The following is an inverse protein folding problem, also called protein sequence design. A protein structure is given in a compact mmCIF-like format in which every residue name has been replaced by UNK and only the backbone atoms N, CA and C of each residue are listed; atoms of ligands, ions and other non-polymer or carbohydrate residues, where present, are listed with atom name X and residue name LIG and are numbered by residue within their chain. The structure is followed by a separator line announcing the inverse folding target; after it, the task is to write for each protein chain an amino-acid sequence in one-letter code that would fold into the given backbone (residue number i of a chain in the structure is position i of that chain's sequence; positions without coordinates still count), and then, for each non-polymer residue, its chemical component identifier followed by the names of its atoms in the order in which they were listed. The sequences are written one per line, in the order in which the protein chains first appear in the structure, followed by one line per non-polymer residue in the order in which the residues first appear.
data_IF_364836663343
#
_entry.id   IF_364836663343
#
_cell.length_a   1.000
_cell.length_b   1.000
_cell.length_c   1.000
_cell.angle_alpha   90.00
_cell.angle_beta   90.00
_cell.angle_gamma   90.00
#
_symmetry.space_group_name_H-M   'P 1'
#
loop_
_entity.id
_entity.type
_entity.pdbx_description
1 polymer ?
#
# COMPACT_ATOMS: atom_id res chain seq x y z
N UNK A 1 64.03 0.41 -32.11
CA UNK A 1 64.69 1.96 -32.54
C UNK A 1 63.79 3.33 -32.36
N UNK A 2 64.33 3.89 -31.36
CA UNK A 2 63.23 4.77 -30.76
C UNK A 2 62.19 4.73 -29.75
N UNK A 3 62.20 4.84 -28.84
CA UNK A 3 62.52 5.83 -27.60
C UNK A 3 61.50 6.67 -27.05
N UNK A 4 60.71 6.80 -26.02
CA UNK A 4 60.91 7.52 -25.10
C UNK A 4 59.85 8.62 -25.01
N UNK A 5 58.89 9.33 -24.72
CA UNK A 5 58.79 9.70 -23.30
C UNK A 5 57.94 10.00 -22.14
N UNK A 6 58.45 9.27 -20.91
CA UNK A 6 57.09 9.79 -19.70
C UNK A 6 56.87 10.97 -19.59
N UNK A 7 56.06 11.85 -19.24
CA UNK A 7 56.02 12.80 -18.34
C UNK A 7 55.06 12.54 -17.21
N UNK A 8 55.47 12.62 -16.22
CA UNK A 8 54.81 12.45 -15.01
C UNK A 8 54.96 14.37 -14.57
N UNK A 9 53.28 14.69 -13.98
CA UNK A 9 53.39 15.46 -13.26
C UNK A 9 52.66 15.38 -11.99
N UNK A 10 53.83 16.04 -11.02
CA UNK A 10 53.57 15.96 -9.71
C UNK A 10 52.90 17.53 -9.44
N UNK A 11 51.81 16.93 -8.63
CA UNK A 11 51.45 18.36 -8.02
C UNK A 11 50.91 17.97 -6.45
N UNK A 12 51.72 19.36 -5.50
CA UNK A 12 52.12 18.97 -4.59
C UNK A 12 50.94 18.95 -3.36
N UNK A 13 51.20 18.64 -2.28
CA UNK A 13 50.26 18.36 -0.78
C UNK A 13 50.66 19.51 -0.57
N UNK A 14 49.93 20.22 0.10
CA UNK A 14 50.00 21.05 1.41
C UNK A 14 48.95 21.32 2.25
N UNK A 15 49.58 20.71 3.60
CA UNK A 15 49.05 20.45 4.64
C UNK A 15 48.68 21.83 5.44
N UNK A 16 47.90 21.35 6.05
CA UNK A 16 47.11 22.72 7.16
C UNK A 16 46.84 22.32 8.61
N UNK A 17 47.85 22.40 9.20
CA UNK A 17 47.89 22.37 11.10
C UNK A 17 46.34 22.46 11.68
N UNK A 18 46.01 21.60 12.37
CA UNK A 18 45.29 21.79 13.78
C UNK A 18 45.98 22.76 14.62
N UNK A 19 45.49 23.88 15.34
CA UNK A 19 45.96 24.43 16.30
C UNK A 19 44.92 24.85 17.47
N UNK A 20 44.91 24.75 18.24
CA UNK A 20 43.67 25.21 19.35
C UNK A 20 43.29 26.13 19.90
N UNK A 21 42.30 26.68 19.99
CA UNK A 21 42.14 28.07 21.08
C UNK A 21 41.39 27.52 21.98
N UNK A 22 41.81 27.46 23.19
CA UNK A 22 40.99 27.76 24.28
C UNK A 22 41.04 29.10 24.60
N UNK A 23 39.82 29.81 24.43
CA UNK A 23 39.40 31.31 26.02
C UNK A 23 38.17 31.04 26.24
N UNK A 24 38.27 30.72 28.01
CA UNK A 24 38.04 31.48 29.19
C UNK A 24 37.08 31.90 28.85
N UNK A 25 36.28 31.42 30.63
CA UNK A 25 35.13 31.76 31.09
C UNK A 25 35.33 33.20 31.79
N UNK A 26 34.22 33.95 31.27
CA UNK A 26 33.90 34.91 32.40
C UNK A 26 32.69 34.91 33.30
N UNK A 27 32.76 34.89 34.56
CA UNK A 27 31.06 34.80 35.34
C UNK A 27 30.71 36.22 35.52
N UNK A 28 29.52 36.56 35.21
CA UNK A 28 28.90 37.88 36.10
C UNK A 28 27.52 37.35 36.65
N UNK A 29 27.14 38.42 37.58
CA UNK A 29 26.05 37.60 38.37
C UNK A 29 24.46 37.90 37.46
N UNK A 30 23.85 37.05 38.31
CA UNK A 30 22.15 37.33 38.42
C UNK A 30 21.88 38.32 38.76
N UNK A 31 21.06 38.92 38.27
CA UNK A 31 19.82 39.43 39.16
C UNK A 31 18.58 39.76 38.83
N UNK A 32 17.32 39.50 39.59
CA UNK A 32 16.33 39.00 39.55
C UNK A 32 15.45 39.64 38.68
N UNK A 33 14.35 38.98 38.60
CA UNK A 33 12.65 39.23 38.20
C UNK A 33 12.48 38.91 36.54
N UNK A 34 11.17 37.89 36.78
CA UNK A 34 10.11 37.80 36.19
C UNK A 34 9.76 37.04 35.90
N UNK A 35 8.91 35.62 36.65
CA UNK A 35 8.08 34.96 36.11
C UNK A 35 7.01 35.58 35.17
N UNK A 36 7.31 34.54 34.31
CA UNK A 36 6.67 34.34 33.32
C UNK A 36 6.25 33.46 33.21
N UNK A 37 4.57 33.31 33.25
CA UNK A 37 3.64 32.83 33.43
C UNK A 37 3.65 31.94 32.13
N UNK A 38 3.87 30.94 32.24
CA UNK A 38 3.40 29.50 30.92
C UNK A 38 2.04 30.14 30.65
N UNK A 39 1.69 30.61 30.07
CA UNK A 39 -0.17 30.66 29.76
C UNK A 39 -0.61 29.11 29.45
N UNK A 40 -1.61 28.92 29.80
CA UNK A 40 -1.51 27.07 29.35
C UNK A 40 -1.57 27.11 27.78
N UNK A 41 -0.91 25.94 27.12
CA UNK A 41 -1.14 25.66 25.66
C UNK A 41 -2.95 25.23 25.76
N UNK A 42 -3.02 26.01 24.94
CA UNK A 42 -4.68 25.94 24.09
C UNK A 42 -4.98 24.17 24.23
N UNK A 43 -6.16 24.20 24.90
CA UNK A 43 -6.58 23.10 24.25
C UNK A 43 -7.11 22.75 23.06
N UNK A 44 -6.71 22.60 22.15
CA UNK A 44 -7.12 22.29 20.85
C UNK A 44 -8.36 21.74 21.14
N UNK A 45 -9.66 22.46 20.79
CA UNK A 45 -11.01 22.33 20.83
C UNK A 45 -11.19 20.87 19.89
N UNK A 46 -11.15 19.76 19.96
CA UNK A 46 -11.64 18.86 19.03
C UNK A 46 -12.64 18.64 18.78
N UNK A 47 -12.93 19.21 17.52
CA UNK A 47 -14.52 19.29 17.05
C UNK A 47 -14.52 18.01 16.86
N UNK A 48 -15.37 17.64 17.18
CA UNK A 48 -16.15 16.01 17.44
C UNK A 48 -17.32 16.49 15.93
N UNK A 49 -16.81 16.45 14.84
CA UNK A 49 -17.56 15.78 14.12
C UNK A 49 -18.29 14.86 14.02
N UNK A 50 -19.44 14.89 14.10
CA UNK A 50 -20.06 13.43 14.03
C UNK A 50 -19.31 12.45 12.80
N UNK A 51 -19.02 11.34 12.61
CA UNK A 51 -18.35 10.53 11.48
C UNK A 51 -19.24 10.54 10.74
N UNK A 52 -19.35 10.68 9.02
CA UNK A 52 -20.14 10.08 8.50
C UNK A 52 -20.01 9.07 7.71
N UNK A 53 -21.22 8.18 8.39
CA UNK A 53 -21.81 6.55 7.86
C UNK A 53 -21.20 6.44 6.45
N UNK A 54 -20.92 5.14 5.70
CA UNK A 54 -21.07 4.84 4.58
C UNK A 54 -22.41 4.45 4.08
N UNK A 55 -22.98 4.48 3.27
CA UNK A 55 -24.17 3.88 3.15
C UNK A 55 -24.40 2.38 1.86
N UNK A 56 -25.17 1.77 2.09
CA UNK A 56 -25.08 0.54 1.21
C UNK A 56 -25.71 0.96 0.04
N UNK A 57 -25.00 0.25 -0.83
CA UNK A 57 -25.67 0.36 -2.04
C UNK A 57 -26.07 -0.95 -2.97
N UNK A 58 -26.59 -1.22 -4.06
CA UNK A 58 -26.62 -1.88 -5.34
C UNK A 58 -26.02 -1.93 -6.25
N UNK A 59 -25.84 -2.35 -7.49
CA UNK A 59 -25.16 -3.05 -8.19
C UNK A 59 -25.51 -1.65 -9.31
N UNK A 60 -27.06 -1.37 -9.33
CA UNK A 60 -28.17 -0.44 -10.37
C UNK A 60 -27.25 0.72 -10.07
N UNK A 61 -27.03 1.17 -8.59
CA UNK A 61 -26.57 2.51 -7.98
C UNK A 61 -25.50 3.03 -9.13
N UNK A 62 -24.69 2.21 -9.20
CA UNK A 62 -23.12 2.37 -10.12
C UNK A 62 -23.24 2.22 -11.60
N UNK A 63 -24.33 2.30 -12.58
CA UNK A 63 -24.14 1.77 -13.97
C UNK A 63 -23.72 2.91 -14.49
N UNK A 64 -23.92 4.11 -14.00
CA UNK A 64 -22.97 5.02 -14.85
C UNK A 64 -21.23 5.42 -14.44
N UNK A 65 -21.55 4.95 -12.86
CA UNK A 65 -19.78 4.43 -12.78
C UNK A 65 -19.36 3.65 -13.35
N UNK A 66 -19.60 2.08 -13.56
CA UNK A 66 -19.32 1.12 -14.62
C UNK A 66 -18.77 1.98 -16.19
N UNK A 67 -20.19 2.11 -16.16
CA UNK A 67 -19.85 3.34 -18.19
C UNK A 67 -18.90 3.90 -18.14
N UNK A 68 -18.46 5.15 -17.41
CA UNK A 68 -17.28 5.46 -17.55
C UNK A 68 -15.69 5.55 -17.00
N UNK A 69 -15.79 4.23 -16.33
CA UNK A 69 -14.88 3.31 -16.34
C UNK A 69 -14.49 2.10 -17.55
N UNK A 70 -15.22 2.05 -18.38
CA UNK A 70 -15.17 1.47 -19.30
C UNK A 70 -15.54 -0.29 -18.32
N UNK A 71 -15.64 -0.42 -17.46
CA UNK A 71 -15.34 -1.76 -16.63
C UNK A 71 -16.68 -1.88 -15.13
N UNK A 72 -17.27 -3.13 -15.76
CA UNK A 72 -18.13 -3.66 -14.55
C UNK A 72 -17.49 -4.08 -13.02
N UNK A 73 -17.92 -3.75 -12.01
CA UNK A 73 -17.43 -3.98 -10.66
C UNK A 73 -18.25 -5.19 -10.33
N UNK A 74 -18.25 -5.31 -8.67
CA UNK A 74 -19.05 -6.33 -7.74
C UNK A 74 -19.45 -5.45 -6.84
N UNK A 75 -20.42 -5.57 -5.85
CA UNK A 75 -20.39 -5.11 -4.64
C UNK A 75 -19.75 -5.77 -3.34
N UNK A 76 -19.06 -5.47 -2.67
CA UNK A 76 -18.16 -6.06 -1.37
C UNK A 76 -18.85 -5.49 -0.35
N UNK A 77 -19.06 -6.03 0.53
CA UNK A 77 -19.44 -6.19 2.01
C UNK A 77 -20.38 -5.03 2.21
N UNK A 78 -21.56 -4.82 1.46
CA UNK A 78 -22.80 -4.27 1.56
C UNK A 78 -22.37 -2.46 0.97
N UNK A 79 -21.02 -2.28 0.65
CA UNK A 79 -20.65 -0.87 0.81
C UNK A 79 -19.32 -0.36 -0.27
N UNK A 80 -19.27 -1.18 -1.09
CA UNK A 80 -18.05 -1.09 -1.81
C UNK A 80 -18.01 -1.80 -3.27
N UNK A 81 -18.37 -0.49 -4.47
CA UNK A 81 -18.25 -0.80 -5.46
C UNK A 81 -17.08 -1.11 -5.86
N UNK A 82 -16.35 -2.10 -6.77
CA UNK A 82 -15.28 -3.04 -6.24
C UNK A 82 -14.76 -2.54 -8.04
N UNK A 83 -13.96 -2.49 -8.67
CA UNK A 83 -13.32 -3.22 -9.91
C UNK A 83 -12.13 -3.49 -9.85
N UNK A 84 -11.91 -4.34 -10.80
CA UNK A 84 -10.51 -5.26 -10.72
C UNK A 84 -9.91 -5.14 -12.19
N UNK A 85 -8.53 -4.39 -11.92
CA UNK A 85 -7.77 -3.91 -13.14
C UNK A 85 -6.20 -4.42 -13.57
N UNK A 86 -6.59 -5.89 -13.27
CA UNK A 86 -4.96 -7.03 -13.01
C UNK A 86 -4.39 -6.37 -14.67
N UNK A 87 -3.07 -5.87 -14.37
CA UNK A 87 -2.18 -6.07 -15.43
C UNK A 87 -1.47 -7.20 -15.92
N UNK A 88 -2.46 -7.91 -17.12
CA UNK A 88 -1.98 -9.01 -17.40
C UNK A 88 -1.03 -8.78 -18.93
N UNK A 89 -0.73 -7.85 -19.29
CA UNK A 89 -0.26 -7.18 -20.03
C UNK A 89 1.49 -7.31 -19.60
N UNK A 90 1.65 -6.98 -18.61
CA UNK A 90 3.09 -7.30 -17.68
C UNK A 90 3.36 -8.88 -17.97
N UNK A 91 4.71 -8.96 -17.83
CA UNK A 91 5.73 -10.00 -17.35
C UNK A 91 6.75 -9.42 -16.63
N UNK A 92 6.03 -9.76 -15.49
CA UNK A 92 7.14 -9.07 -14.68
C UNK A 92 7.71 -10.67 -13.57
N UNK A 93 9.28 -10.26 -13.80
CA UNK A 93 9.89 -11.31 -12.73
C UNK A 93 10.71 -10.51 -11.19
N UNK A 94 10.60 -11.09 -10.60
CA UNK A 94 11.28 -10.70 -9.02
C UNK A 94 11.85 -11.87 -8.88
N UNK A 95 13.30 -11.78 -8.11
CA UNK A 95 14.15 -12.45 -7.68
C UNK A 95 13.94 -14.14 -8.28
N UNK A 96 13.97 -13.98 -9.81
CA UNK A 96 13.72 -15.10 -10.66
C UNK A 96 12.37 -15.84 -10.53
N UNK A 97 11.53 -15.31 -9.42
CA UNK A 97 9.99 -15.40 -9.89
C UNK A 97 8.98 -15.17 -10.78
N UNK A 98 8.84 -15.51 -11.88
CA UNK A 98 7.26 -14.67 -12.82
C UNK A 98 6.45 -14.60 -12.34
N UNK A 99 6.28 -13.63 -11.72
CA UNK A 99 5.04 -13.17 -11.10
C UNK A 99 3.58 -13.03 -11.57
N UNK A 100 2.72 -14.04 -11.10
CA UNK A 100 1.26 -13.61 -11.90
C UNK A 100 0.38 -12.07 -11.70
N UNK A 101 -0.35 -12.00 -12.33
CA UNK A 101 -1.27 -10.93 -12.31
C UNK A 101 -1.71 -11.14 -10.80
N UNK A 102 -3.03 -11.85 -10.15
CA UNK A 102 -3.20 -11.80 -8.58
C UNK A 102 -2.55 -11.73 -7.72
N UNK A 103 -0.85 -12.29 -8.40
CA UNK A 103 0.12 -12.30 -6.33
C UNK A 103 0.31 -10.76 -6.11
N UNK A 104 0.72 -9.60 -7.46
CA UNK A 104 0.93 -8.32 -7.04
C UNK A 104 0.69 -7.71 -8.07
N UNK A 105 0.19 -7.77 -9.05
CA UNK A 105 -0.39 -6.92 -10.07
C UNK A 105 -1.61 -6.96 -10.59
N UNK A 106 -2.48 -6.98 -9.41
CA UNK A 106 -3.78 -6.62 -9.46
C UNK A 106 -4.03 -4.94 -9.00
N UNK A 107 -4.01 -4.35 -10.11
CA UNK A 107 -4.71 -3.01 -9.75
C UNK A 107 -6.39 -3.35 -9.65
N UNK A 108 -6.78 -2.13 -8.82
CA UNK A 108 -8.08 -2.34 -8.19
C UNK A 108 -8.73 -1.08 -7.13
N UNK A 109 -9.59 -0.61 -7.68
CA UNK A 109 -10.74 0.71 -7.03
C UNK A 109 -11.73 -0.07 -6.81
N UNK A 110 -12.35 1.14 -5.06
CA UNK A 110 -13.47 0.54 -4.90
C UNK A 110 -13.96 2.30 -4.69
N UNK A 111 -15.43 2.06 -4.80
CA UNK A 111 -16.37 3.24 -4.58
C UNK A 111 -17.01 3.20 -3.33
N UNK A 112 -16.80 4.02 -2.41
CA UNK A 112 -18.11 4.06 -1.27
C UNK A 112 -19.19 5.59 -1.86
N UNK A 113 -20.30 5.21 -1.23
CA UNK A 113 -21.42 6.38 -1.27
C UNK A 113 -21.45 6.53 0.45
N UNK A 114 -21.66 7.54 0.92
CA UNK A 114 -21.47 8.34 2.37
C UNK A 114 -23.19 8.87 2.55
N UNK A 115 -23.82 9.08 3.88
CA UNK A 115 -24.91 9.27 4.06
C UNK A 115 -25.06 11.14 3.75
N UNK A 116 -23.82 11.78 3.44
CA UNK A 116 -24.30 13.22 3.14
C UNK A 116 -24.14 13.48 1.72
N UNK A 117 -23.99 12.64 1.00
CA UNK A 117 -23.91 12.15 -0.29
C UNK A 117 -22.48 12.15 -1.09
N UNK A 118 -21.69 12.38 -0.20
CA UNK A 118 -20.61 12.10 -1.17
C UNK A 118 -20.29 10.79 -1.23
N UNK A 119 -19.13 10.76 -1.95
CA UNK A 119 -18.72 9.51 -2.75
C UNK A 119 -16.70 9.58 -2.67
N UNK A 120 -16.02 8.49 -1.93
CA UNK A 120 -14.74 8.11 -1.91
C UNK A 120 -14.25 7.35 -2.80
N UNK A 121 -13.36 7.60 -3.66
CA UNK A 121 -12.49 6.92 -4.61
C UNK A 121 -11.11 6.73 -3.45
N UNK A 122 -10.93 5.05 -3.22
CA UNK A 122 -9.82 4.17 -2.87
C UNK A 122 -9.22 3.68 -3.98
N UNK A 123 -8.13 3.41 -3.72
CA UNK A 123 -7.60 2.18 -5.08
C UNK A 123 -6.30 1.94 -4.63
N UNK A 124 -5.21 1.25 -5.69
CA UNK A 124 -4.20 1.01 -5.76
C UNK A 124 -3.85 0.52 -7.24
N UNK A 125 -3.09 1.16 -7.85
CA UNK A 125 -2.89 1.25 -9.80
C UNK A 125 -1.36 0.92 -10.19
N UNK A 126 -1.30 -0.28 -10.85
CA UNK A 126 -0.01 -0.94 -10.99
C UNK A 126 0.40 0.06 -12.58
N UNK A 127 1.31 0.98 -12.07
CA UNK A 127 2.11 1.66 -13.48
C UNK A 127 3.93 1.59 -13.90
N UNK A 128 4.17 1.23 -15.05
CA UNK A 128 5.75 1.15 -15.06
C UNK A 128 5.94 2.71 -14.97
N UNK A 129 7.38 2.49 -15.27
CA UNK A 129 8.19 3.46 -14.32
C UNK A 129 7.96 4.75 -15.81
N UNK A 130 7.68 4.27 -16.55
CA UNK A 130 7.69 4.74 -18.01
C UNK A 130 6.16 5.44 -18.11
N UNK A 131 4.93 4.77 -17.59
CA UNK A 131 3.64 5.41 -17.45
C UNK A 131 3.48 6.52 -16.70
N UNK A 132 4.62 6.64 -15.14
CA UNK A 132 4.47 7.03 -14.14
C UNK A 132 4.08 8.83 -14.40
N UNK A 133 4.85 9.40 -15.30
CA UNK A 133 4.04 10.93 -14.73
C UNK A 133 3.30 11.15 -15.76
N UNK A 134 2.87 10.82 -16.56
CA UNK A 134 1.85 10.96 -17.61
C UNK A 134 0.32 10.45 -16.86
N UNK A 135 0.51 9.47 -16.27
CA UNK A 135 -0.77 8.97 -15.54
C UNK A 135 -0.97 10.01 -14.15
N UNK A 136 0.31 10.29 -12.72
CA UNK A 136 0.25 11.52 -12.17
C UNK A 136 -0.32 12.80 -12.55
N UNK A 137 0.07 13.23 -14.26
CA UNK A 137 -0.43 14.44 -14.38
C UNK A 137 -1.87 14.23 -14.90
N UNK A 138 -2.34 13.60 -15.44
CA UNK A 138 -3.85 13.32 -15.53
C UNK A 138 -4.34 13.23 -14.07
N UNK A 139 -4.19 12.16 -12.85
CA UNK A 139 -4.89 12.49 -11.85
C UNK A 139 -4.65 13.97 -11.68
N UNK A 140 -3.89 14.71 -11.05
CA UNK A 140 -3.77 15.75 -10.58
C UNK A 140 -4.62 16.80 -11.54
N UNK A 141 -4.87 17.07 -12.86
CA UNK A 141 -5.57 17.82 -13.91
C UNK A 141 -6.94 17.29 -12.85
N UNK A 142 -7.26 16.34 -13.19
CA UNK A 142 -9.06 15.71 -12.90
C UNK A 142 -9.48 15.44 -11.15
N UNK A 143 -8.21 16.08 -10.18
CA UNK A 143 -8.07 16.14 -8.77
C UNK A 143 -8.33 14.96 -8.15
N UNK A 144 -7.59 14.13 -8.71
CA UNK A 144 -7.72 12.37 -8.41
C UNK A 144 -6.42 12.72 -7.33
N UNK A 145 -6.14 12.37 -6.26
CA UNK A 145 -4.77 12.46 -5.57
C UNK A 145 -4.16 11.47 -5.25
N UNK A 146 -3.13 11.31 -5.19
CA UNK A 146 -2.04 10.28 -5.01
C UNK A 146 -1.24 10.16 -3.58
N UNK A 147 -2.11 9.25 -2.67
CA UNK A 147 -1.58 9.16 -1.02
C UNK A 147 -0.13 8.54 -1.32
N UNK A 148 -0.14 7.72 -1.50
CA UNK A 148 1.45 6.86 -1.87
C UNK A 148 1.98 7.01 -3.43
N UNK A 149 3.28 6.23 -3.45
CA UNK A 149 3.80 5.56 -4.68
C UNK A 149 4.86 5.03 -4.04
N UNK A 150 4.84 3.65 -4.39
CA UNK A 150 5.69 2.42 -3.48
C UNK A 150 6.00 1.44 -4.69
N UNK A 151 6.74 0.11 -3.44
CA UNK A 151 6.72 -1.20 -4.40
C UNK A 151 5.97 -2.05 -3.51
N UNK A 152 5.88 -3.52 -4.44
CA UNK A 152 5.20 -4.68 -3.69
C UNK A 152 6.21 -5.39 -3.65
N UNK A 153 7.25 -5.18 -4.86
CA UNK A 153 8.04 -6.42 -4.69
C UNK A 153 9.49 -5.81 -4.95
N UNK A 154 10.59 -6.67 -4.39
CA UNK A 154 12.17 -6.39 -4.63
C UNK A 154 12.65 -6.85 -5.98
N UNK A 155 13.81 -6.21 -6.75
CA UNK A 155 14.31 -6.60 -7.94
C UNK A 155 14.04 -7.00 -9.06
N UNK A 156 12.12 -6.11 -9.41
CA UNK A 156 11.84 -6.58 -10.45
C UNK A 156 12.09 -6.02 -11.84
N UNK A 157 11.73 -6.99 -12.76
CA UNK A 157 11.70 -6.62 -14.44
C UNK A 157 11.04 -6.74 -14.63
N UNK A 158 10.16 -5.83 -15.96
CA UNK A 158 10.34 -4.26 -15.53
C UNK A 158 10.37 -3.82 -14.42
N UNK A 159 10.77 -2.32 -14.39
CA UNK A 159 10.38 -1.52 -13.06
C UNK A 159 8.83 -0.93 -13.14
N UNK A 160 8.14 -1.68 -12.06
CA UNK A 160 7.14 -1.46 -12.04
C UNK A 160 6.68 -0.50 -10.30
N UNK A 161 5.75 0.09 -10.47
CA UNK A 161 5.27 1.34 -8.74
C UNK A 161 3.73 0.78 -8.76
N UNK A 162 3.35 0.91 -7.31
CA UNK A 162 2.11 0.90 -7.07
C UNK A 162 1.53 2.72 -6.79
N UNK A 163 0.65 3.00 -7.21
CA UNK A 163 -0.07 4.21 -6.52
C UNK A 163 -0.87 4.31 -5.94
N UNK A 164 -1.22 4.62 -5.17
CA UNK A 164 -2.60 4.30 -4.17
C UNK A 164 -3.27 6.02 -4.78
N UNK A 165 -4.05 5.74 -5.08
CA UNK A 165 -5.30 6.98 -5.92
C UNK A 165 -6.34 7.10 -4.88
N UNK A 166 -6.97 8.42 -4.24
CA UNK A 166 -7.79 8.84 -3.90
C UNK A 166 -9.07 9.67 -4.21
N UNK A 167 -10.32 9.74 -4.53
CA UNK A 167 -10.94 11.32 -4.41
C UNK A 167 -12.04 11.39 -3.69
N UNK A 168 -12.45 12.88 -3.07
CA UNK A 168 -13.78 12.83 -2.64
C UNK A 168 -14.43 13.75 -3.16
N UNK A 169 -15.65 13.17 -3.61
CA UNK A 169 -16.70 14.22 -4.04
C UNK A 169 -18.53 13.35 -4.40
N UNK A 170 -19.21 14.58 -4.68
CA UNK A 170 -20.28 14.11 -5.11
C UNK A 170 -20.52 13.61 -6.13
N UNK A 171 -19.82 13.78 -7.03
CA UNK A 171 -20.28 13.01 -8.58
C UNK A 171 -19.02 12.22 -8.93
N UNK A 172 -19.63 10.91 -8.44
CA UNK A 172 -18.99 9.84 -8.75
C UNK A 172 -18.53 9.63 -10.05
N UNK A 173 -19.33 9.68 -10.77
CA UNK A 173 -19.54 9.31 -12.41
C UNK A 173 -18.23 10.42 -12.82
N UNK A 174 -17.89 11.76 -12.33
CA UNK A 174 -16.60 12.22 -12.47
C UNK A 174 -15.69 12.16 -12.26
N UNK A 175 -15.64 11.31 -11.10
CA UNK A 175 -14.55 10.67 -10.57
C UNK A 175 -13.85 9.59 -11.23
N UNK A 176 -15.07 8.68 -12.01
CA UNK A 176 -14.91 7.09 -12.68
C UNK A 176 -13.93 8.17 -14.04
N UNK A 177 -14.60 9.50 -14.27
CA UNK A 177 -14.40 9.81 -15.50
C UNK A 177 -12.40 9.92 -15.71
N UNK A 178 -12.68 10.68 -14.87
CA UNK A 178 -11.11 10.94 -13.98
C UNK A 178 -9.72 10.33 -14.18
N UNK A 179 -10.35 9.11 -13.44
CA UNK A 179 -9.65 7.49 -13.21
C UNK A 179 -9.27 7.05 -14.57
N UNK A 180 -10.49 7.08 -15.35
CA UNK A 180 -10.41 6.24 -16.68
C UNK A 180 -9.27 7.29 -17.55
N UNK A 181 -9.42 8.48 -17.73
CA UNK A 181 -8.46 8.81 -18.43
C UNK A 181 -6.86 8.81 -18.09
N UNK A 182 -6.83 8.80 -16.75
CA UNK A 182 -5.41 8.65 -16.06
C UNK A 182 -4.82 6.65 -16.47
N UNK A 183 -6.41 6.20 -16.29
CA UNK A 183 -6.04 4.67 -16.81
C UNK A 183 -5.07 4.32 -18.55
N UNK A 184 -6.37 5.52 -18.88
CA UNK A 184 -5.82 5.14 -20.61
C UNK A 184 -4.09 5.80 -20.68
N UNK A 185 -3.43 6.41 -19.90
CA UNK A 185 -1.98 6.53 -20.11
C UNK A 185 -1.09 5.23 -19.51
N UNK A 186 -1.66 4.52 -19.02
CA UNK A 186 -1.18 2.88 -18.27
C UNK A 186 -1.57 2.11 -19.61
N UNK A 187 -0.98 0.94 -19.24
CA UNK A 187 -0.94 -0.74 -19.99
C UNK A 187 -2.23 -1.58 -19.02
N UNK A 188 -2.95 -0.85 -18.36
CA UNK A 188 -4.47 -1.01 -17.59
C UNK A 188 -5.28 -1.38 -18.45
N UNK A 189 -6.34 -2.83 -18.35
CA UNK A 189 -7.12 -3.34 -19.38
C UNK A 189 -7.76 -2.40 -19.60
N UNK A 190 -7.79 -2.53 -21.25
CA UNK A 190 -8.94 -1.34 -21.77
C UNK A 190 -10.76 -1.86 -20.99
N UNK A 191 -11.63 -0.98 -21.85
CA UNK A 191 -12.75 -0.90 -21.00
C UNK A 191 -13.09 -2.92 -21.59
N UNK A 192 -14.16 -3.19 -20.96
CA UNK A 192 -14.53 -4.78 -21.16
C UNK A 192 -15.22 -5.54 -19.99
N UNK A 193 -15.53 -6.35 -19.97
CA UNK A 193 -15.90 -7.48 -19.08
C UNK A 193 -14.26 -8.14 -18.23
N UNK A 194 -14.63 -8.53 -17.18
CA UNK A 194 -13.53 -9.00 -16.24
C UNK A 194 -13.15 -10.43 -17.19
N UNK A 195 -12.24 -10.93 -17.07
CA UNK A 195 -11.90 -12.05 -17.48
C UNK A 195 -12.49 -13.10 -15.77
N UNK A 196 -13.35 -13.89 -16.02
CA UNK A 196 -13.24 -14.81 -14.88
C UNK A 196 -12.53 -16.17 -15.19
N UNK A 197 -11.62 -16.28 -14.13
CA UNK A 197 -10.77 -17.44 -13.95
C UNK A 197 -11.70 -18.26 -12.79
N UNK A 198 -11.57 -20.09 -13.70
CA UNK A 198 -11.89 -20.92 -12.96
C UNK A 198 -10.79 -20.78 -11.47
N UNK A 199 -11.23 -21.01 -10.18
CA UNK A 199 -10.57 -21.61 -9.43
C UNK A 199 -9.74 -23.07 -9.47
N UNK A 200 -8.75 -23.18 -9.89
CA UNK A 200 -8.37 -24.37 -9.87
C UNK A 200 -7.36 -24.77 -8.27
N UNK A 201 -7.50 -26.39 -8.56
CA UNK A 201 -7.04 -26.82 -7.00
C UNK A 201 -5.51 -26.12 -6.77
N UNK A 202 -4.54 -25.68 -6.07
CA UNK A 202 -3.64 -25.16 -5.81
C UNK A 202 -2.98 -26.76 -5.48
N UNK A 203 -1.70 -26.34 -5.80
CA UNK A 203 -0.18 -27.52 -5.35
C UNK A 203 0.24 -26.96 -4.33
N UNK A 204 -0.49 -26.55 -2.97
CA UNK A 204 -0.04 -26.08 -1.51
C UNK A 204 -1.41 -26.86 -0.39
N UNK A 205 -0.84 -26.82 0.88
CA UNK A 205 -1.90 -27.47 1.94
C UNK A 205 -2.50 -26.24 2.54
N UNK A 206 -3.70 -25.66 1.65
CA UNK A 206 -4.44 -24.48 1.93
C UNK A 206 -4.97 -24.36 3.97
N UNK A 207 -5.55 -26.13 3.74
CA UNK A 207 -5.77 -26.54 5.08
C UNK A 207 -5.50 -26.16 5.86
N UNK A 208 -4.05 -26.50 6.07
CA UNK A 208 -2.95 -26.65 7.10
C UNK A 208 -2.58 -25.31 7.15
N UNK A 209 -2.51 -24.14 5.83
CA UNK A 209 -1.98 -22.81 5.94
C UNK A 209 -3.34 -22.05 6.76
N UNK A 210 -4.56 -22.46 6.64
CA UNK A 210 -5.44 -21.58 7.53
C UNK A 210 -5.86 -21.75 8.71
N UNK A 211 -5.21 -23.00 9.06
CA UNK A 211 -4.92 -23.82 11.02
C UNK A 211 -4.07 -22.55 11.43
N UNK A 212 -2.97 -22.32 10.45
CA UNK A 212 -2.08 -21.67 11.28
C UNK A 212 -2.50 -20.07 11.05
N UNK A 213 -3.12 -19.67 10.07
CA UNK A 213 -3.50 -18.38 9.69
C UNK A 213 -4.56 -18.01 11.01
N UNK A 214 -5.57 -19.16 11.20
CA UNK A 214 -6.78 -19.05 11.77
C UNK A 214 -8.07 -17.71 11.69
N UNK A 215 -7.64 -18.28 9.82
CA UNK A 215 -8.96 -17.49 8.67
C UNK A 215 -8.57 -18.31 7.69
N UNK A 216 -9.81 -18.80 7.25
CA UNK A 216 -10.01 -19.48 6.02
C UNK A 216 -9.96 -18.73 4.43
N UNK A 217 -8.82 -18.83 4.21
CA UNK A 217 -8.78 -18.03 3.10
C UNK A 217 -9.40 -18.82 1.88
N UNK A 218 -8.90 -17.56 0.49
CA UNK A 218 -9.74 -17.82 -0.87
C UNK A 218 -8.67 -18.07 -2.34
N UNK A 219 -8.96 -18.59 -3.01
CA UNK A 219 -8.51 -18.65 -4.43
C UNK A 219 -9.01 -17.40 -5.79
N UNK A 220 -7.95 -16.66 -5.74
CA UNK A 220 -8.15 -15.65 -6.79
C UNK A 220 -7.47 -15.95 -7.43
N UNK A 221 -7.46 -16.36 -9.31
CA UNK A 221 -6.41 -15.61 -10.20
C UNK A 221 -4.87 -16.45 -9.98
N UNK A 222 -5.91 -18.04 -9.60
CA UNK A 222 -4.74 -18.59 -9.04
C UNK A 222 -3.75 -18.56 -7.86
N UNK A 223 -3.97 -18.00 -7.20
CA UNK A 223 -2.98 -17.49 -5.62
C UNK A 223 -3.46 -17.32 -4.80
N UNK A 224 -3.30 -18.12 -3.46
CA UNK A 224 -4.35 -18.25 -2.08
C UNK A 224 -3.93 -16.77 -1.19
N UNK A 225 -5.35 -16.64 -1.04
CA UNK A 225 -5.26 -14.89 -0.21
C UNK A 225 -5.89 -15.21 1.36
N UNK A 226 -5.27 -14.70 2.62
CA UNK A 226 -5.60 -14.89 3.38
C UNK A 226 -6.09 -13.34 4.08
N UNK A 227 -6.76 -12.82 4.76
CA UNK A 227 -6.80 -11.18 4.69
C UNK A 227 -7.34 -11.49 5.96
N UNK A 228 -7.12 -9.86 6.18
CA UNK A 228 -7.07 -9.54 7.76
C UNK A 228 -7.65 -8.15 8.11
N UNK A 229 -8.28 -7.73 8.88
CA UNK A 229 -8.92 -6.44 8.68
C UNK A 229 -8.51 -5.68 10.17
N UNK A 230 -8.04 -4.64 10.68
CA UNK A 230 -8.11 -3.86 11.69
C UNK A 230 -9.46 -3.73 12.52
N UNK A 231 -9.20 -4.22 14.00
CA UNK A 231 -10.54 -4.24 14.73
C UNK A 231 -11.09 -2.45 14.89
N UNK A 232 -10.22 -1.41 15.10
CA UNK A 232 -9.97 -0.17 14.91
C UNK A 232 -11.19 0.11 14.20
N UNK A 233 -12.33 1.34 13.92
CA UNK A 233 -12.79 2.23 13.32
C UNK A 233 -11.75 3.00 12.32
N UNK A 234 -11.65 2.76 11.33
CA UNK A 234 -10.80 3.65 11.08
C UNK A 234 -11.89 4.81 9.69
N UNK A 235 -11.43 6.23 10.05
CA UNK A 235 -12.01 7.47 9.21
C UNK A 235 -10.72 7.65 8.30
N UNK A 236 -11.56 8.52 7.82
CA UNK A 236 -10.55 9.21 6.80
C UNK A 236 -11.73 10.37 6.10
N UNK A 237 -10.91 11.69 6.65
CA UNK A 237 -11.59 12.90 5.91
C UNK A 237 -13.00 13.21 7.34
N UNK A 238 -12.99 12.79 8.12
CA UNK A 238 -14.54 12.60 9.02
C UNK A 238 -15.49 11.26 8.20
N UNK A 239 -14.96 10.29 7.39
CA UNK A 239 -15.84 9.60 6.89
C UNK A 239 -15.33 8.10 7.40
N UNK A 240 -16.05 7.03 8.35
CA UNK A 240 -16.26 5.72 8.22
C UNK A 240 -15.38 4.96 7.23
N UNK A 241 -14.42 4.73 6.92
CA UNK A 241 -14.05 3.63 6.09
C UNK A 241 -14.79 2.08 6.21
N UNK A 242 -15.56 1.67 5.18
CA UNK A 242 -15.84 0.59 5.50
C UNK A 242 -14.91 -1.17 5.62
N UNK A 243 -15.49 -1.90 6.75
CA UNK A 243 -14.42 -2.82 7.17
C UNK A 243 -13.13 -3.19 5.98
N UNK A 244 -12.17 -3.02 5.98
CA UNK A 244 -11.22 -3.65 4.77
C UNK A 244 -11.00 -2.60 3.41
N UNK A 245 -11.63 -1.56 3.73
CA UNK A 245 -11.64 -0.42 3.04
C UNK A 245 -10.43 0.19 3.19
N UNK A 246 -8.98 0.20 2.40
CA UNK A 246 -7.17 0.75 2.76
C UNK A 246 -7.53 0.22 3.99
N UNK A 247 -7.38 -0.69 4.83
CA UNK A 247 -7.38 -1.03 6.32
C UNK A 247 -7.29 -2.70 6.62
N UNK A 248 -6.57 -3.36 4.99
CA UNK A 248 -6.18 -4.50 5.10
C UNK A 248 -5.08 -5.15 5.65
N UNK A 249 -4.78 -5.88 6.14
CA UNK A 249 -3.35 -6.84 6.06
C UNK A 249 -3.72 -8.16 4.83
N UNK A 250 -2.99 -8.19 3.65
CA UNK A 250 -3.13 -8.85 2.68
C UNK A 250 -2.13 -10.15 2.96
N UNK A 251 -2.43 -11.16 2.90
CA UNK A 251 -1.36 -12.23 2.66
C UNK A 251 -1.62 -13.31 1.13
N UNK A 252 -0.53 -13.17 0.39
CA UNK A 252 -0.71 -13.56 -1.40
C UNK A 252 0.23 -14.96 -1.29
N UNK A 253 -0.59 -16.33 -1.72
CA UNK A 253 0.76 -17.03 -1.81
C UNK A 253 0.56 -17.36 -3.16
N UNK A 254 1.65 -17.20 -4.17
CA UNK A 254 1.46 -17.99 -5.13
C UNK A 254 2.84 -19.46 -5.24
N UNK A 255 1.75 -20.62 -5.37
CA UNK A 255 2.51 -21.65 -5.76
C UNK A 255 3.62 -22.28 -6.73
N UNK A 256 4.74 -22.00 -6.32
CA UNK A 256 6.25 -22.70 -7.06
C UNK A 256 6.30 -24.13 -7.33
N UNK A 257 5.35 -25.32 -7.15
CA UNK A 257 5.58 -26.49 -6.88
C UNK A 257 6.24 -27.39 -5.25
N UNK A 258 6.15 -28.21 -5.36
CA UNK A 258 6.84 -29.29 -4.12
C UNK A 258 6.54 -28.29 -2.69
N UNK A 259 5.35 -28.04 -2.40
CA UNK A 259 4.92 -26.48 -1.11
C UNK A 259 5.86 -25.59 -1.43
N UNK A 260 6.54 -25.20 -2.14
CA UNK A 260 6.86 -23.73 -2.16
C UNK A 260 6.31 -22.87 -3.20
N UNK A 261 5.94 -21.86 -1.94
CA UNK A 261 5.36 -20.62 -2.71
C UNK A 261 6.21 -19.36 -2.97
N UNK A 262 6.01 -18.21 -3.79
CA UNK A 262 6.40 -17.14 -3.32
C UNK A 262 5.11 -16.02 -2.59
N UNK A 263 5.77 -15.48 -2.05
CA UNK A 263 4.62 -14.92 -0.79
C UNK A 263 4.93 -13.42 -1.33
N UNK A 264 3.64 -12.45 -1.32
CA UNK A 264 3.49 -11.05 -0.97
C UNK A 264 2.81 -10.87 -0.17
N UNK A 265 3.17 -10.01 0.40
CA UNK A 265 2.24 -9.28 1.54
C UNK A 265 2.08 -8.10 2.37
N UNK A 266 1.23 -7.63 2.66
CA UNK A 266 0.93 -6.41 3.23
C UNK A 266 0.52 -6.63 4.93
N UNK A 267 1.32 -5.43 5.75
CA UNK A 267 0.76 -5.81 7.46
C UNK A 267 0.11 -4.18 7.82
N UNK A 268 -0.94 -3.80 7.85
CA UNK A 268 -1.81 -3.05 8.35
C UNK A 268 -1.44 -2.77 9.54
N UNK A 269 -1.03 -1.73 10.15
CA UNK A 269 -0.43 -1.36 11.19
C UNK A 269 -0.26 -0.02 12.07
N UNK A 270 -0.59 0.05 12.98
CA UNK A 270 -0.86 1.65 13.64
C UNK A 270 0.88 1.92 14.51
N UNK A 271 1.00 3.37 14.62
CA UNK A 271 2.58 3.83 15.07
C UNK A 271 3.68 2.94 16.04
N UNK A 272 2.50 2.70 17.15
CA UNK A 272 3.61 1.57 18.32
C UNK A 272 3.61 0.05 17.55
N UNK A 273 3.17 -0.35 16.76
CA UNK A 273 3.04 -1.99 16.22
C UNK A 273 4.08 -2.05 15.07
N UNK A 274 4.79 -1.52 14.43
CA UNK A 274 5.17 -0.88 13.25
C UNK A 274 6.67 -1.82 13.68
N UNK A 275 7.66 -1.51 14.44
CA UNK A 275 8.97 -2.27 14.51
C UNK A 275 8.84 -3.66 15.42
N UNK A 276 7.47 -4.03 16.19
CA UNK A 276 7.20 -5.51 16.14
C UNK A 276 7.54 -6.39 14.89
N UNK A 277 6.31 -5.66 14.42
CA UNK A 277 5.86 -6.33 12.76
C UNK A 277 7.34 -6.60 11.66
N UNK A 278 7.89 -5.34 12.02
CA UNK A 278 9.56 -5.77 10.94
C UNK A 278 10.29 -6.50 11.16
N UNK A 279 9.70 -6.68 12.77
CA UNK A 279 10.97 -7.49 13.33
C UNK A 279 11.09 -8.65 13.20
N UNK A 280 9.40 -8.93 13.25
CA UNK A 280 8.28 -10.18 13.03
C UNK A 280 9.01 -11.22 11.59
N UNK A 281 8.65 -10.10 10.89
CA UNK A 281 8.71 -10.42 9.33
C UNK A 281 9.94 -10.96 9.30
N UNK A 282 11.05 -9.93 9.51
CA UNK A 282 12.75 -10.83 9.11
C UNK A 282 13.03 -11.78 10.31
N UNK A 283 12.61 -12.25 11.26
CA UNK A 283 12.75 -13.29 12.06
C UNK A 283 12.32 -14.54 10.89
N UNK A 284 10.67 -14.58 10.35
CA UNK A 284 10.12 -15.44 9.49
C UNK A 284 11.02 -15.48 8.06
N UNK A 285 12.20 -14.68 8.00
CA UNK A 285 13.19 -15.23 6.64
C UNK A 285 12.56 -13.86 5.46
N UNK A 286 11.03 -12.97 5.66
CA UNK A 286 10.62 -12.46 4.50
C UNK A 286 11.71 -11.12 5.03
N UNK A 287 11.58 -10.61 3.58
CA UNK A 287 12.56 -9.54 3.08
C UNK A 287 11.36 -7.87 3.11
N UNK A 288 11.82 -7.30 4.07
CA UNK A 288 11.00 -6.23 4.02
C UNK A 288 10.96 -5.64 2.48
N UNK A 289 9.74 -4.89 1.84
CA UNK A 289 10.14 -3.68 0.59
C UNK A 289 9.80 -2.18 1.06
N UNK A 290 8.88 -1.82 1.38
CA UNK A 290 8.52 -1.11 1.68
C UNK A 290 7.76 -0.44 3.02
N UNK A 291 8.09 0.51 3.83
CA UNK A 291 6.66 1.35 4.53
C UNK A 291 6.45 2.49 3.95
N UNK A 292 4.85 2.28 3.94
CA UNK A 292 4.50 3.73 3.36
C UNK A 292 3.34 3.67 4.43
N UNK A 293 2.02 4.64 3.53
CA UNK A 293 0.60 4.69 3.63
C UNK A 293 -0.71 4.42 2.85
N UNK A 294 -1.50 4.73 3.00
CA UNK A 294 -2.70 4.18 1.91
C UNK A 294 -3.64 5.34 1.85
N UNK A 295 -3.79 6.12 3.35
CA UNK A 295 -4.20 7.69 3.00
C UNK A 295 -3.15 8.70 3.81
N UNK A 296 -4.04 10.00 3.97
CA UNK A 296 -3.28 10.99 4.22
C UNK A 296 -3.68 11.45 5.35
N UNK A 297 -4.59 10.88 5.54
CA UNK A 297 -6.05 11.52 6.41
C UNK A 297 -6.95 10.71 7.61
N UNK A 298 -5.84 9.86 7.26
CA UNK A 298 -6.48 8.24 8.26
C UNK A 298 -6.35 8.21 9.65
N UNK A 299 -7.59 7.93 10.76
CA UNK A 299 -7.49 8.29 11.63
C UNK A 299 -7.89 6.79 12.32
N UNK A 300 -7.38 5.86 13.28
CA UNK A 300 -5.80 6.51 13.83
C UNK A 300 -5.11 6.25 12.50
N UNK A 301 -3.79 7.01 12.44
CA UNK A 301 -2.76 6.86 11.57
C UNK A 301 -2.63 5.36 11.47
N UNK A 302 -2.53 4.76 9.97
CA UNK A 302 -2.12 3.85 9.65
C UNK A 302 -1.10 4.02 8.59
N UNK A 303 0.18 2.83 9.11
CA UNK A 303 0.91 2.69 8.25
C UNK A 303 1.18 0.97 7.97
N UNK A 304 1.59 0.28 6.67
CA UNK A 304 1.88 -0.72 5.73
C UNK A 304 3.45 -0.69 5.68
N UNK A 305 3.59 -2.61 5.70
CA UNK A 305 4.51 -2.96 5.02
C UNK A 305 4.75 -3.93 3.82
N UNK A 306 4.88 -3.87 2.86
CA UNK A 306 5.48 -4.70 1.85
C UNK A 306 6.16 -5.75 1.93
N UNK A 307 5.92 -6.97 2.02
CA UNK A 307 6.86 -7.88 2.51
C UNK A 307 7.09 -9.16 1.31
N UNK A 308 7.98 -9.68 0.90
CA UNK A 308 8.49 -10.89 0.09
C UNK A 308 9.04 -11.67 0.75
N UNK A 309 8.85 -12.92 0.28
CA UNK A 309 9.10 -14.19 0.44
C UNK A 309 9.05 -15.50 -0.67
N UNK A 310 10.32 -16.10 -0.47
CA UNK A 310 9.73 -17.86 -1.25
C UNK A 310 10.49 -18.51 -0.01
N UNK A 311 9.44 -19.87 -0.41
CA UNK A 311 10.01 -20.33 0.61
C UNK A 311 9.08 -21.57 0.57
N UNK A 312 8.93 -22.51 2.05
CA UNK A 312 7.81 -23.73 2.28
C UNK A 312 6.92 -22.71 2.54
N UNK A 313 5.83 -22.82 1.99
CA UNK A 313 4.56 -22.21 2.28
C UNK A 313 3.94 -21.98 4.03
N UNK A 314 4.22 -23.44 4.37
CA UNK A 314 3.44 -23.62 5.96
C UNK A 314 4.61 -22.87 7.31
N UNK A 315 6.08 -23.07 6.65
CA UNK A 315 7.19 -22.28 7.42
C UNK A 315 6.96 -20.78 7.35
N UNK A 316 6.70 -19.99 6.12
CA UNK A 316 6.16 -18.91 6.25
C UNK A 316 4.95 -18.45 6.77
N UNK A 317 4.09 -19.69 6.60
CA UNK A 317 2.82 -19.11 6.94
C UNK A 317 2.59 -18.90 8.55
N UNK A 318 3.90 -19.54 9.36
CA UNK A 318 3.80 -19.63 10.74
C UNK A 318 4.66 -18.14 11.51
N UNK A 319 5.53 -18.09 10.46
CA UNK A 319 6.38 -16.70 10.90
C UNK A 319 5.72 -15.40 10.52
N UNK A 320 4.65 -15.70 9.64
CA UNK A 320 4.59 -14.50 9.05
C UNK A 320 3.17 -14.51 10.28
N UNK A 321 2.03 -15.35 10.76
CA UNK A 321 1.33 -15.35 11.78
C UNK A 321 2.04 -14.20 13.26
N UNK A 322 3.03 -14.64 13.54
CA UNK A 322 3.80 -14.07 14.39
C UNK A 322 3.86 -12.55 14.12
N UNK A 323 4.02 -11.74 12.73
CA UNK A 323 4.00 -10.64 12.53
C UNK A 323 2.61 -9.85 12.88
N UNK A 324 1.80 -10.42 12.19
CA UNK A 324 0.05 -10.58 12.57
C UNK A 324 -0.63 -10.13 14.18
N UNK A 325 -0.08 -11.14 15.10
CA UNK A 325 -0.01 -11.41 15.89
C UNK A 325 0.51 -9.92 17.04
N UNK A 326 0.78 -9.28 16.56
CA UNK A 326 1.92 -8.14 16.71
C UNK A 326 1.02 -6.76 16.54
N UNK A 327 -0.39 -7.74 15.45
CA UNK A 327 -1.16 -5.95 15.30
C UNK A 327 -2.69 -6.47 15.86
N UNK A 328 -2.85 -5.58 15.71
CA UNK A 328 -4.66 -5.31 16.64
C UNK A 328 -5.75 -5.67 15.41
N UNK A 329 -4.90 -6.80 14.62
CA UNK A 329 -5.88 -7.22 13.44
C UNK A 329 -7.13 -8.53 13.92
N UNK A 330 -8.25 -9.07 12.86
CA UNK A 330 -8.84 -10.15 13.30
C UNK A 330 -9.13 -10.62 11.51
N UNK A 331 -9.21 -11.96 11.55
CA UNK A 331 -8.94 -12.79 9.98
C UNK A 331 -10.44 -11.97 9.63
N UNK A 332 -10.61 -12.57 8.15
CA UNK A 332 -11.98 -12.09 7.62
C UNK A 332 -11.71 -12.78 6.26
N UNK A 333 -13.12 -13.58 5.83
CA UNK A 333 -13.12 -14.41 4.72
C UNK A 333 -12.26 -13.83 3.55
N UNK A 334 -12.10 -14.15 2.62
CA UNK A 334 -12.14 -13.71 1.01
C UNK A 334 -13.21 -13.20 0.08
N UNK A 335 -13.37 -12.50 -0.11
CA UNK A 335 -14.95 -12.62 -1.27
C UNK A 335 -14.04 -12.59 -2.53
N UNK A 336 -14.64 -13.66 -2.90
CA UNK A 336 -14.15 -14.11 -4.30
C UNK A 336 -14.88 -13.44 -5.13
N UNK A 337 -14.75 -12.62 -6.48
CA UNK A 337 -15.28 -11.85 -7.36
C UNK A 337 -15.76 -12.99 -8.92
#
# INVERSE_FOLDING_TARGET
MMREDRQQNTHPQTGASRRHLLAAAALAPVLGGAISACAPAGTSKQHNHASVMPVRTALTDWKDVAVALGRTGDIRREFMYHTGLPRRDLKVVSQGVTVKPGLALGSHVSFVRYADGNTLLMGDVVVTEKEMQSFTDVLHERKIEQTAIHKHLLSQAPEIWWVHVHAHGKDPVAIAKGLRAALDRTGAPPPGRPAHTVPRKLDMDTAAIDKVMGVKGGIDDGIYKNTFVRRETITDNGMVLPTGLGSTSAINYQPLGNGRVAVSGDCAMIASEVQNVLAALRRAGCQLVELHNHGLTDEPRLFFVHFWAVGDALKLAKGIRKALDATNVKGMAVEIG
#
